data_IF_773233504870
#
_entry.id   IF_773233504870
#
_cell.length_a   1.000
_cell.length_b   1.000
_cell.length_c   1.000
_cell.angle_alpha   90.00
_cell.angle_beta   90.00
_cell.angle_gamma   90.00
#
_symmetry.space_group_name_H-M   'P 1'
#
loop_
_entity.id
_entity.type
_entity.pdbx_description
1 polymer ?
#
# COMPACT_ATOMS: atom_id res chain seq x y z
N UNK A 1 -24.44 -42.73 48.36
CA UNK A 1 -23.58 -41.83 49.59
C UNK A 1 -23.02 -40.03 47.97
N UNK A 2 -23.30 -40.52 46.88
CA UNK A 2 -21.99 -39.88 46.09
C UNK A 2 -23.34 -38.78 45.56
N UNK A 3 -24.63 -38.93 45.78
CA UNK A 3 -25.74 -38.07 44.97
C UNK A 3 -26.02 -36.80 45.69
N UNK A 4 -25.46 -36.95 46.79
CA UNK A 4 -25.83 -35.44 47.68
C UNK A 4 -24.56 -34.41 47.66
N UNK A 5 -23.31 -34.64 47.06
CA UNK A 5 -22.46 -33.72 46.70
C UNK A 5 -22.56 -33.13 45.67
N UNK A 6 -23.02 -34.01 44.44
CA UNK A 6 -23.09 -32.81 43.02
C UNK A 6 -24.69 -31.75 43.62
N UNK A 7 -25.34 -32.42 44.93
CA UNK A 7 -26.18 -31.13 44.69
C UNK A 7 -25.82 -29.71 45.83
N UNK A 8 -25.42 -30.15 46.23
CA UNK A 8 -24.59 -29.67 47.32
C UNK A 8 -23.62 -28.37 46.82
N UNK A 9 -22.51 -28.93 45.78
CA UNK A 9 -21.79 -27.90 44.91
C UNK A 9 -22.87 -27.43 43.37
N UNK A 10 -23.53 -27.73 43.19
CA UNK A 10 -24.50 -27.22 42.18
C UNK A 10 -25.19 -25.99 42.90
N UNK A 11 -25.98 -26.43 44.19
CA UNK A 11 -26.41 -25.13 44.86
C UNK A 11 -25.65 -23.90 45.48
N UNK A 12 -24.51 -24.72 45.47
CA UNK A 12 -23.28 -23.51 46.16
C UNK A 12 -22.89 -22.94 44.85
N UNK A 13 -23.43 -23.29 43.59
CA UNK A 13 -22.29 -22.04 42.63
C UNK A 13 -23.55 -21.53 42.06
N UNK A 14 -24.85 -22.01 42.19
CA UNK A 14 -26.11 -21.16 42.21
C UNK A 14 -26.79 -19.85 43.21
N UNK A 15 -26.10 -20.00 44.38
CA UNK A 15 -25.84 -19.29 45.40
C UNK A 15 -24.85 -17.99 45.29
N UNK A 16 -23.56 -18.94 44.66
CA UNK A 16 -22.07 -18.20 44.45
C UNK A 16 -22.78 -16.68 43.02
N UNK A 17 -22.87 -17.83 42.17
CA UNK A 17 -23.66 -17.07 41.07
C UNK A 17 -24.87 -15.57 41.29
N UNK A 18 -25.56 -15.94 42.07
CA UNK A 18 -26.78 -15.28 42.63
C UNK A 18 -26.50 -13.69 43.52
N UNK A 19 -25.34 -14.36 44.36
CA UNK A 19 -24.92 -13.03 45.09
C UNK A 19 -23.56 -12.68 44.81
N UNK A 20 -22.39 -12.89 44.05
CA UNK A 20 -21.60 -12.25 43.70
C UNK A 20 -21.18 -11.79 42.21
N UNK A 21 -22.86 -12.22 41.35
CA UNK A 21 -22.89 -11.66 39.96
C UNK A 21 -24.10 -10.16 40.01
N UNK A 22 -24.22 -10.49 41.28
CA UNK A 22 -25.37 -8.83 41.60
C UNK A 22 -24.08 -7.95 41.12
N UNK A 23 -24.98 -6.88 40.55
CA UNK A 23 -23.81 -5.62 40.44
C UNK A 23 -24.15 -4.80 41.51
N UNK A 24 -24.89 -5.14 42.67
CA UNK A 24 -24.73 -4.13 43.82
C UNK A 24 -23.89 -5.07 44.38
N UNK A 25 -23.65 -5.93 44.50
CA UNK A 25 -22.43 -6.97 45.43
C UNK A 25 -20.92 -6.48 44.61
N UNK A 26 -21.05 -6.69 43.61
CA UNK A 26 -19.42 -6.04 42.25
C UNK A 26 -20.03 -4.70 43.12
N UNK A 27 -20.41 -3.92 42.69
CA UNK A 27 -20.05 -2.24 43.17
C UNK A 27 -19.81 -2.52 44.66
N UNK A 28 -19.98 -2.48 45.75
CA UNK A 28 -19.71 -2.75 47.17
C UNK A 28 -18.15 -3.56 47.15
N UNK A 29 -18.24 -4.66 46.37
CA UNK A 29 -16.60 -5.40 46.37
C UNK A 29 -15.72 -4.70 45.68
N UNK A 30 -16.08 -3.72 44.54
CA UNK A 30 -15.11 -2.47 43.89
C UNK A 30 -14.86 -1.47 44.76
N UNK A 31 -15.96 -1.29 45.75
CA UNK A 31 -15.74 0.43 46.54
C UNK A 31 -15.18 -0.13 48.06
N UNK A 32 -15.60 -1.69 48.76
CA UNK A 32 -14.31 -1.81 49.79
C UNK A 32 -12.87 -2.04 49.47
N UNK A 33 -12.63 -2.64 48.20
CA UNK A 33 -11.05 -2.84 47.52
C UNK A 33 -11.16 -1.33 47.17
N UNK A 34 -11.96 -0.35 46.39
CA UNK A 34 -11.24 1.35 46.26
C UNK A 34 -10.82 1.56 48.11
N UNK A 35 -11.28 1.66 48.96
CA UNK A 35 -11.25 1.85 49.88
C UNK A 35 -10.21 0.91 51.09
N UNK A 36 -9.89 -0.09 51.09
CA UNK A 36 -8.85 -1.08 51.21
C UNK A 36 -7.28 -0.57 50.52
N UNK A 37 -7.76 -0.09 49.30
CA UNK A 37 -6.23 0.19 48.77
C UNK A 37 -6.13 1.83 49.43
N UNK A 38 -7.34 2.62 49.59
CA UNK A 38 -6.54 4.15 50.15
C UNK A 38 -6.38 4.04 51.26
N UNK A 39 -6.89 3.11 52.11
CA UNK A 39 -6.63 3.36 53.63
C UNK A 39 -4.86 2.32 54.19
N UNK A 40 -5.44 1.40 53.11
CA UNK A 40 -3.79 0.61 53.27
C UNK A 40 -2.92 0.79 52.26
N UNK A 41 -2.57 1.91 51.45
CA UNK A 41 -1.89 2.05 50.83
C UNK A 41 -0.69 2.92 51.38
N UNK A 42 0.36 2.10 51.94
CA UNK A 42 1.49 2.17 52.90
C UNK A 42 2.80 2.46 51.75
N UNK A 43 3.63 4.01 51.66
CA UNK A 43 4.52 4.10 50.84
C UNK A 43 5.29 3.03 50.47
N UNK A 44 5.71 2.16 51.00
CA UNK A 44 6.54 0.91 50.84
C UNK A 44 5.59 0.33 49.82
N UNK A 45 4.43 0.31 49.15
CA UNK A 45 3.99 -0.59 48.36
C UNK A 45 3.90 0.37 47.09
N UNK A 46 3.75 1.10 47.16
CA UNK A 46 4.00 2.51 46.10
C UNK A 46 5.57 2.39 45.63
N UNK A 47 6.33 2.66 45.98
CA UNK A 47 8.07 2.23 45.91
C UNK A 47 8.31 0.98 45.52
N UNK A 48 7.94 -0.29 45.68
CA UNK A 48 7.51 -1.58 45.16
C UNK A 48 6.98 -1.45 44.13
N UNK A 49 5.91 -1.05 43.99
CA UNK A 49 5.54 -1.45 42.46
C UNK A 49 6.00 -0.19 41.52
N UNK A 50 6.53 1.10 41.68
CA UNK A 50 7.14 1.49 41.24
C UNK A 50 8.54 1.01 40.22
N UNK A 51 9.54 0.46 41.81
CA UNK A 51 10.60 -0.04 40.83
C UNK A 51 9.86 -1.73 40.30
N UNK A 52 9.10 -2.07 40.32
CA UNK A 52 8.76 -3.50 39.74
C UNK A 52 8.37 -2.70 38.24
N UNK A 53 7.88 -1.47 38.08
CA UNK A 53 7.39 -0.74 36.85
C UNK A 53 8.70 -0.24 36.21
N UNK A 54 9.60 0.16 36.92
CA UNK A 54 10.95 0.58 35.98
C UNK A 54 11.84 -0.38 35.71
N UNK A 55 11.86 -1.68 36.46
CA UNK A 55 12.51 -2.76 36.52
C UNK A 55 12.10 -3.42 34.89
N UNK A 56 10.84 -3.51 35.23
CA UNK A 56 9.43 -3.92 34.19
C UNK A 56 10.11 -3.17 32.48
N UNK A 57 9.74 -1.92 32.19
CA UNK A 57 10.46 -1.44 31.41
C UNK A 57 11.93 -1.33 31.28
N UNK A 58 12.80 -1.16 32.38
CA UNK A 58 14.32 -1.97 31.81
C UNK A 58 14.36 -3.25 31.00
N UNK A 59 13.72 -4.12 31.62
CA UNK A 59 13.82 -5.34 30.57
C UNK A 59 13.18 -5.28 29.37
N UNK A 60 11.92 -5.03 29.00
CA UNK A 60 11.48 -4.81 27.80
C UNK A 60 12.31 -3.66 26.92
N UNK A 61 12.96 -2.32 27.34
CA UNK A 61 13.89 -2.10 26.79
C UNK A 61 14.92 -3.03 26.52
N UNK A 62 15.49 -3.41 26.90
CA UNK A 62 16.67 -4.22 26.87
C UNK A 62 16.30 -5.19 25.82
N UNK A 63 15.13 -6.05 26.15
CA UNK A 63 14.60 -7.41 25.47
C UNK A 63 14.47 -6.68 23.51
N UNK A 64 13.40 -5.54 23.53
CA UNK A 64 13.58 -4.96 22.70
C UNK A 64 14.83 -4.05 22.06
N UNK A 65 16.10 -3.92 22.46
CA UNK A 65 17.23 -3.61 22.08
C UNK A 65 17.79 -4.79 21.55
N UNK A 66 18.15 -6.03 22.00
CA UNK A 66 18.53 -7.38 21.74
C UNK A 66 17.49 -7.79 20.35
N UNK A 67 16.21 -7.89 20.44
CA UNK A 67 15.71 -8.55 19.69
C UNK A 67 16.09 -7.61 18.54
N UNK A 68 16.00 -5.87 18.66
CA UNK A 68 16.16 -5.07 17.39
C UNK A 68 17.52 -5.72 16.85
N UNK A 69 18.84 -5.79 17.47
CA UNK A 69 19.82 -6.07 16.99
C UNK A 69 19.87 -7.28 16.80
N UNK A 70 19.53 -8.38 17.01
CA UNK A 70 18.80 -9.55 15.99
C UNK A 70 18.60 -9.31 15.02
N UNK A 71 17.30 -8.89 15.10
CA UNK A 71 16.92 -8.81 13.67
C UNK A 71 17.69 -7.66 12.76
N UNK A 72 18.31 -6.85 13.21
CA UNK A 72 19.24 -6.18 12.66
C UNK A 72 20.10 -6.83 11.37
N UNK A 73 21.15 -8.03 12.41
CA UNK A 73 21.96 -8.56 11.66
C UNK A 73 20.90 -9.78 10.18
N UNK A 74 20.35 -10.48 10.83
CA UNK A 74 19.14 -10.99 9.73
C UNK A 74 18.49 -10.68 8.80
N UNK A 75 18.25 -9.51 9.25
CA UNK A 75 17.55 -9.01 8.01
C UNK A 75 18.47 -8.31 7.32
N UNK A 76 19.20 -7.56 7.60
CA UNK A 76 20.74 -6.72 6.73
C UNK A 76 21.01 -8.00 5.00
N UNK A 77 20.85 -8.94 5.67
CA UNK A 77 21.14 -9.86 4.73
C UNK A 77 19.97 -10.57 3.69
N UNK A 78 19.11 -10.06 4.03
CA UNK A 78 17.32 -10.52 3.52
C UNK A 78 17.31 -9.04 2.50
N UNK A 79 17.53 -7.88 2.86
CA UNK A 79 17.61 -6.68 2.66
C UNK A 79 18.75 -6.60 1.23
N UNK A 80 19.62 -7.19 1.38
CA UNK A 80 20.52 -7.04 0.64
C UNK A 80 20.42 -6.88 -1.08
N UNK A 81 18.88 -7.72 -1.68
CA UNK A 81 18.39 -7.56 -2.62
C UNK A 81 16.80 -6.35 -2.63
N UNK A 82 17.97 -4.83 -3.33
CA UNK A 82 16.94 -3.76 -3.35
C UNK A 82 17.50 -3.50 -4.86
N UNK A 83 16.19 -2.49 -5.22
CA UNK A 83 16.71 -2.05 -6.56
C UNK A 83 16.24 -0.55 -6.46
N UNK A 84 17.10 0.61 -6.88
CA UNK A 84 16.74 1.88 -6.49
C UNK A 84 17.14 2.73 -8.02
N UNK A 85 16.48 3.84 -8.04
CA UNK A 85 16.63 4.68 -8.73
C UNK A 85 16.88 6.21 -8.31
N UNK A 86 17.33 7.48 -9.06
CA UNK A 86 17.65 8.52 -8.67
C UNK A 86 17.50 9.29 -9.31
N UNK A 87 16.50 10.40 -9.61
CA UNK A 87 16.21 11.02 -11.06
C UNK A 87 16.33 12.80 -10.44
N UNK A 88 16.37 13.62 -10.84
CA UNK A 88 16.09 15.02 -10.15
C UNK A 88 14.68 15.09 -10.45
N UNK A 89 14.11 15.15 -9.13
CA UNK A 89 12.49 15.41 -8.18
C UNK A 89 11.67 13.99 -8.06
N UNK A 90 12.42 12.85 -8.35
CA UNK A 90 11.87 11.25 -8.45
C UNK A 90 13.29 10.71 -7.90
N UNK A 91 12.62 9.82 -6.95
CA UNK A 91 13.27 8.91 -6.55
C UNK A 91 12.33 7.45 -6.18
N UNK A 92 13.02 6.71 -6.59
CA UNK A 92 12.56 4.91 -6.00
C UNK A 92 13.06 3.78 -5.19
N UNK A 93 12.70 3.38 -4.46
CA UNK A 93 13.36 1.95 -3.32
C UNK A 93 12.57 1.30 -3.52
N UNK A 94 13.06 -0.32 -3.90
CA UNK A 94 12.21 -1.53 -3.86
C UNK A 94 12.76 -2.48 -3.12
N UNK A 95 12.47 -3.06 -2.73
CA UNK A 95 12.88 -4.81 -1.84
C UNK A 95 11.81 -5.75 -2.69
N UNK A 96 13.16 -6.85 -2.32
CA UNK A 96 12.18 -8.05 -2.42
C UNK A 96 11.91 -8.42 -1.12
N UNK A 97 11.92 -8.21 -0.37
CA UNK A 97 10.96 -8.60 1.22
C UNK A 97 11.32 -10.20 1.86
N UNK A 98 10.33 -10.37 1.80
CA UNK A 98 10.20 -11.80 2.43
C UNK A 98 9.45 -12.90 1.59
N UNK A 99 9.32 -12.28 0.31
CA UNK A 99 9.02 -13.01 -0.73
C UNK A 99 10.17 -14.15 -1.81
N UNK A 100 9.94 -15.28 -2.18
CA UNK A 100 10.99 -15.93 -2.78
C UNK A 100 11.34 -14.88 -4.62
N UNK A 101 10.88 -14.56 -4.94
CA UNK A 101 11.04 -13.64 -5.89
C UNK A 101 10.58 -12.01 -5.89
N UNK A 102 11.15 -10.87 -6.84
CA UNK A 102 11.05 -10.14 -7.05
C UNK A 102 10.01 -9.64 -8.64
N UNK A 103 8.83 -9.69 -8.22
CA UNK A 103 8.08 -9.40 -8.73
C UNK A 103 7.57 -8.04 -9.40
N UNK A 104 7.63 -7.30 -8.67
CA UNK A 104 7.58 -5.59 -8.48
C UNK A 104 8.47 -5.35 -9.56
N UNK A 105 7.72 -3.81 -10.87
CA UNK A 105 8.56 -3.40 -11.35
C UNK A 105 8.37 -1.87 -11.74
N UNK A 106 9.14 -0.83 -11.79
CA UNK A 106 9.00 0.17 -12.08
C UNK A 106 9.33 1.08 -13.14
N UNK A 107 8.95 2.04 -13.55
CA UNK A 107 9.39 3.22 -14.62
C UNK A 107 9.41 4.66 -14.19
N UNK A 108 10.44 5.07 -14.67
CA UNK A 108 10.49 6.68 -14.87
C UNK A 108 11.06 7.20 -15.94
N UNK A 109 10.40 7.79 -16.45
CA UNK A 109 10.77 8.11 -17.79
C UNK A 109 10.29 9.77 -17.79
N UNK A 110 11.43 10.71 -17.75
CA UNK A 110 11.88 11.90 -17.63
C UNK A 110 12.21 12.73 -19.00
N UNK A 111 12.19 13.63 -19.65
CA UNK A 111 12.86 14.43 -20.30
C UNK A 111 13.02 15.84 -20.13
N UNK A 112 13.90 16.45 -18.94
CA UNK A 112 13.79 17.80 -18.51
C UNK A 112 14.15 19.08 -19.24
N UNK A 113 15.28 18.28 -20.33
CA UNK A 113 16.17 19.47 -21.73
C UNK A 113 15.09 19.41 -22.32
N UNK A 114 14.62 18.33 -23.07
CA UNK A 114 13.72 18.80 -24.64
C UNK A 114 12.61 18.93 -24.00
N UNK A 115 11.93 18.94 -23.00
CA UNK A 115 10.74 18.47 -22.83
C UNK A 115 9.83 18.39 -23.62
N UNK A 116 10.17 17.01 -24.80
CA UNK A 116 9.05 16.44 -26.14
C UNK A 116 7.93 15.61 -25.31
N UNK A 117 8.09 15.58 -24.09
CA UNK A 117 6.53 14.59 -23.70
C UNK A 117 6.66 14.91 -22.23
N UNK A 118 5.65 15.15 -21.43
CA UNK A 118 5.51 15.03 -19.84
C UNK A 118 6.11 13.99 -19.53
N UNK A 119 6.46 14.04 -17.84
CA UNK A 119 6.91 12.47 -17.66
C UNK A 119 6.23 11.60 -17.14
N UNK A 120 6.26 10.28 -17.30
CA UNK A 120 5.71 8.93 -17.25
C UNK A 120 6.50 8.37 -15.72
N UNK A 121 5.54 7.95 -15.32
CA UNK A 121 5.97 6.90 -13.95
C UNK A 121 5.20 6.43 -13.64
N UNK A 122 5.93 5.10 -13.33
CA UNK A 122 5.23 3.41 -13.40
C UNK A 122 5.05 2.59 -12.51
N UNK A 123 4.26 2.26 -11.34
CA UNK A 123 4.36 0.85 -10.57
C UNK A 123 3.81 -0.53 -11.44
N UNK A 124 4.48 -1.40 -11.40
CA UNK A 124 3.87 -2.65 -12.06
C UNK A 124 4.10 -3.89 -11.25
N UNK A 125 3.10 -3.85 -10.27
CA UNK A 125 3.08 -5.36 -8.95
C UNK A 125 2.73 -6.64 -9.69
N UNK A 126 3.46 -7.40 -10.02
CA UNK A 126 3.62 -8.63 -10.86
C UNK A 126 3.02 -9.84 -10.02
N UNK A 127 2.37 -10.58 -10.64
CA UNK A 127 2.01 -11.81 -9.71
C UNK A 127 1.74 -13.25 -10.65
N UNK A 128 2.08 -14.27 -9.94
CA UNK A 128 2.26 -15.40 -10.62
C UNK A 128 3.57 -15.84 -11.68
N UNK A 129 4.91 -14.88 -11.71
CA UNK A 129 5.90 -14.71 -12.32
C UNK A 129 5.55 -13.48 -12.70
N UNK A 130 7.16 -13.05 -13.17
CA UNK A 130 7.54 -12.02 -13.78
C UNK A 130 7.36 -11.06 -14.79
N UNK A 131 6.70 -12.13 -15.88
CA UNK A 131 6.45 -12.01 -17.19
C UNK A 131 5.82 -10.66 -17.43
N UNK A 132 4.26 -10.64 -16.96
CA UNK A 132 3.64 -9.43 -17.15
C UNK A 132 4.16 -8.05 -16.72
N UNK A 133 4.97 -8.32 -15.28
CA UNK A 133 5.16 -6.50 -14.76
C UNK A 133 6.60 -6.35 -15.91
N UNK A 134 7.30 -7.12 -15.95
CA UNK A 134 8.79 -6.71 -17.12
C UNK A 134 8.00 -6.58 -18.35
N UNK A 135 7.32 -6.82 -19.37
CA UNK A 135 6.31 -6.72 -20.24
C UNK A 135 5.92 -5.62 -20.36
N UNK A 136 4.96 -4.97 -19.05
CA UNK A 136 4.42 -3.98 -19.01
C UNK A 136 5.11 -2.86 -18.76
N UNK A 137 6.30 -2.83 -17.96
CA UNK A 137 7.31 -1.92 -17.60
C UNK A 137 8.10 -1.53 -18.64
N UNK A 138 8.53 -2.26 -19.73
CA UNK A 138 9.07 -2.18 -20.72
C UNK A 138 8.11 -1.64 -21.74
N UNK A 139 7.17 -2.30 -22.42
CA UNK A 139 6.22 -1.57 -23.43
C UNK A 139 5.69 -0.52 -23.43
N UNK A 140 4.76 -0.39 -22.30
CA UNK A 140 4.06 0.59 -21.86
C UNK A 140 4.46 2.60 -22.00
N UNK A 141 5.54 2.23 -21.12
CA UNK A 141 6.22 3.44 -20.72
C UNK A 141 6.59 4.35 -22.80
N UNK A 142 7.16 2.86 -23.11
CA UNK A 142 8.05 3.48 -24.86
C UNK A 142 6.41 4.29 -25.66
N UNK A 143 5.33 2.91 -25.95
CA UNK A 143 4.43 3.56 -26.21
C UNK A 143 3.06 4.78 -25.92
N UNK A 144 2.93 4.74 -24.87
CA UNK A 144 3.07 6.24 -24.12
C UNK A 144 4.03 7.38 -24.89
N UNK A 145 5.27 7.05 -24.58
CA UNK A 145 6.49 8.52 -24.71
C UNK A 145 5.52 8.32 -26.75
N UNK A 146 5.68 7.80 -27.10
CA UNK A 146 5.74 7.85 -28.70
C UNK A 146 4.06 8.86 -29.34
N UNK A 147 3.41 8.29 -28.38
CA UNK A 147 1.60 9.20 -28.25
C UNK A 147 1.49 10.57 -27.71
N UNK A 148 2.24 10.31 -26.70
CA UNK A 148 2.48 11.88 -26.04
C UNK A 148 3.02 12.74 -26.54
N UNK A 149 4.68 12.41 -27.39
CA UNK A 149 5.47 13.57 -28.29
C UNK A 149 4.22 13.41 -29.34
N UNK A 150 3.85 13.05 -29.73
CA UNK A 150 2.75 13.20 -31.20
C UNK A 150 1.88 14.18 -30.69
N UNK A 151 1.08 13.71 -29.63
CA UNK A 151 -0.04 14.36 -29.60
C UNK A 151 0.51 15.90 -28.46
N UNK A 152 1.46 16.36 -27.96
CA UNK A 152 2.10 17.49 -27.28
C UNK A 152 2.75 18.45 -28.98
N UNK A 153 2.64 17.79 -30.03
CA UNK A 153 3.15 18.37 -31.57
C UNK A 153 2.28 19.25 -32.26
N UNK A 154 0.32 18.29 -32.07
CA UNK A 154 -0.37 18.50 -32.64
C UNK A 154 -1.46 19.22 -31.19
N UNK A 155 -1.09 19.61 -30.45
CA UNK A 155 -2.54 20.07 -28.79
C UNK A 155 -3.43 20.45 -29.67
N UNK A 156 -3.02 21.63 -30.04
CA UNK A 156 -4.37 22.57 -30.27
C UNK A 156 -5.33 22.24 -31.47
N UNK A 157 -5.07 21.24 -31.89
CA UNK A 157 -6.05 20.46 -32.96
C UNK A 157 -7.06 19.37 -32.98
N UNK A 158 -6.15 18.91 -31.43
CA UNK A 158 -6.24 16.92 -31.05
C UNK A 158 -7.69 17.15 -30.30
N UNK A 159 -8.62 15.78 -30.66
CA UNK A 159 -9.78 15.69 -30.00
C UNK A 159 -8.80 14.41 -29.12
N UNK A 160 -7.52 13.99 -28.97
CA UNK A 160 -7.32 13.59 -27.88
C UNK A 160 -7.08 14.09 -26.65
N UNK A 161 -6.96 13.39 -25.50
CA UNK A 161 -6.58 13.89 -24.10
C UNK A 161 -5.53 13.13 -23.65
N UNK A 162 -4.60 13.45 -22.32
CA UNK A 162 -4.11 12.62 -21.84
C UNK A 162 -4.56 11.55 -21.26
N UNK A 163 -6.08 11.41 -20.57
CA UNK A 163 -6.77 10.29 -20.04
C UNK A 163 -7.07 9.36 -21.39
N UNK A 164 -7.47 10.17 -22.65
CA UNK A 164 -7.73 9.08 -23.63
C UNK A 164 -6.64 8.01 -24.12
N UNK A 165 -5.74 8.87 -24.23
CA UNK A 165 -4.38 8.10 -24.59
C UNK A 165 -3.56 7.22 -24.06
N UNK A 166 -3.77 7.27 -22.67
CA UNK A 166 -3.45 6.58 -21.31
C UNK A 166 -4.02 5.43 -21.20
N UNK A 167 -5.71 5.51 -21.61
CA UNK A 167 -6.42 4.28 -21.57
C UNK A 167 -6.76 3.06 -22.57
N UNK A 168 -5.96 3.97 -23.61
CA UNK A 168 -5.80 3.30 -25.31
C UNK A 168 -4.84 2.48 -24.70
N UNK A 169 -3.73 3.09 -24.71
CA UNK A 169 -2.45 2.61 -24.78
C UNK A 169 -2.22 1.05 -23.65
N UNK A 170 -2.69 1.84 -22.17
CA UNK A 170 -3.00 0.44 -21.24
C UNK A 170 -3.67 -0.79 -21.24
N UNK A 171 -4.69 -0.67 -22.49
CA UNK A 171 -5.74 -2.06 -23.17
C UNK A 171 -5.06 -2.29 -24.37
N UNK A 172 -4.45 -1.63 -24.92
CA UNK A 172 -3.75 -2.06 -26.43
C UNK A 172 -2.38 -3.00 -25.62
N UNK A 173 -1.64 -2.71 -24.62
CA UNK A 173 -0.21 -3.36 -24.48
C UNK A 173 -1.28 -4.50 -23.78
N UNK A 174 -2.08 -4.65 -22.80
CA UNK A 174 -2.87 -5.93 -22.10
C UNK A 174 -3.09 -7.13 -23.48
N UNK A 175 -3.95 -6.40 -24.26
CA UNK A 175 -3.63 -6.92 -25.35
C UNK A 175 -3.06 -7.79 -26.12
N UNK A 176 -1.84 -6.65 -26.35
CA UNK A 176 -0.70 -7.08 -27.22
C UNK A 176 0.09 -8.16 -26.24
N UNK A 177 0.04 -8.53 -24.83
CA UNK A 177 0.40 -9.14 -23.65
C UNK A 177 -0.29 -10.43 -23.57
N UNK A 178 -1.44 -10.81 -23.43
CA UNK A 178 -2.29 -11.61 -23.28
C UNK A 178 -2.32 -12.88 -24.68
N UNK A 179 -1.79 -11.69 -25.84
CA UNK A 179 -1.59 -13.28 -27.08
C UNK A 179 -0.47 -13.75 -26.87
N UNK A 180 0.59 -13.06 -26.23
CA UNK A 180 2.16 -13.69 -26.13
C UNK A 180 1.78 -14.35 -25.16
N UNK A 181 1.41 -14.42 -23.71
CA UNK A 181 1.35 -14.97 -22.40
C UNK A 181 -0.17 -16.07 -22.62
N UNK A 182 -1.02 -15.96 -24.06
CA UNK A 182 -1.45 -17.28 -23.73
C UNK A 182 -0.98 -18.39 -24.78
N UNK A 183 -0.27 -18.02 -25.78
CA UNK A 183 0.74 -18.38 -26.66
C UNK A 183 1.93 -19.31 -25.56
N UNK A 184 1.90 -19.02 -24.72
CA UNK A 184 3.22 -19.55 -23.79
C UNK A 184 2.37 -20.49 -22.64
N UNK A 185 1.59 -20.06 -22.26
CA UNK A 185 0.40 -20.66 -21.24
C UNK A 185 1.08 -20.18 -19.76
N UNK A 186 1.34 -19.10 -19.90
CA UNK A 186 2.15 -18.03 -19.14
C UNK A 186 1.26 -17.24 -18.10
N UNK A 187 0.46 -17.57 -17.25
CA UNK A 187 -0.58 -17.32 -15.87
C UNK A 187 -0.33 -15.67 -15.52
N UNK A 188 0.75 -15.13 -15.51
CA UNK A 188 1.05 -14.12 -14.88
C UNK A 188 0.21 -12.86 -15.54
N UNK A 189 0.10 -12.26 -14.47
CA UNK A 189 -0.50 -11.14 -14.13
C UNK A 189 0.69 -10.08 -14.13
N UNK A 190 -0.11 -8.74 -13.61
CA UNK A 190 0.62 -7.46 -13.05
C UNK A 190 -0.54 -6.24 -12.97
N UNK A 191 -0.64 -5.50 -11.48
CA UNK A 191 -1.27 -4.33 -11.53
C UNK A 191 -0.65 -3.29 -12.66
N UNK A 192 -0.95 -2.22 -13.01
CA UNK A 192 -0.83 -0.94 -13.61
C UNK A 192 -1.25 0.36 -13.11
N UNK A 193 -0.21 0.65 -12.26
CA UNK A 193 -0.60 2.14 -11.80
C UNK A 193 0.46 2.98 -12.50
N UNK A 194 -0.27 3.82 -13.29
CA UNK A 194 1.05 5.22 -13.84
C UNK A 194 0.46 6.49 -14.45
N UNK A 195 1.31 7.81 -14.12
CA UNK A 195 0.94 8.83 -14.15
C UNK A 195 1.73 9.55 -14.99
N UNK A 196 1.10 10.53 -15.67
CA UNK A 196 1.17 11.46 -16.55
C UNK A 196 1.45 12.56 -15.60
N UNK A 197 2.56 13.63 -15.68
CA UNK A 197 3.08 14.67 -15.02
C UNK A 197 3.44 15.58 -16.41
N UNK A 198 2.46 16.49 -16.36
CA UNK A 198 2.93 17.69 -17.62
C UNK A 198 3.30 19.14 -16.28
N UNK A 199 3.10 20.25 -17.19
CA UNK A 199 3.43 21.35 -16.01
C UNK A 199 1.99 22.29 -15.48
N UNK A 200 1.06 21.70 -16.02
CA UNK A 200 -0.50 21.60 -15.33
C UNK A 200 -0.94 20.85 -14.98
N UNK A 201 -1.04 19.91 -15.01
CA UNK A 201 -1.86 18.57 -14.52
C UNK A 201 -1.37 17.42 -14.62
N UNK A 202 -1.82 16.16 -13.49
CA UNK A 202 -1.48 15.33 -13.28
C UNK A 202 -2.21 14.01 -13.56
N UNK A 203 -2.41 13.56 -14.93
CA UNK A 203 -3.25 12.08 -15.20
C UNK A 203 -2.87 11.22 -14.27
N UNK A 204 -3.66 10.38 -13.77
CA UNK A 204 -3.19 9.01 -12.89
C UNK A 204 -4.69 8.10 -13.35
N UNK A 205 -3.81 6.89 -14.06
CA UNK A 205 -4.25 5.76 -14.40
C UNK A 205 -3.70 4.27 -13.40
N UNK A 206 -4.58 3.70 -13.47
CA UNK A 206 -4.85 2.36 -12.48
C UNK A 206 -5.57 1.36 -12.42
N UNK A 207 -5.49 0.57 -12.42
CA UNK A 207 -5.89 -1.39 -12.44
C UNK A 207 -4.95 -2.12 -11.82
N UNK A 208 -5.76 -2.53 -11.06
CA UNK A 208 -5.56 -3.33 -9.72
C UNK A 208 -5.47 -2.65 -8.32
N UNK A 209 -4.76 -2.78 -7.52
CA UNK A 209 -4.34 -3.01 -5.89
C UNK A 209 -3.16 -1.76 -5.27
N UNK A 210 -1.99 -1.70 -6.51
CA UNK A 210 -1.39 -0.40 -6.05
C UNK A 210 -1.79 1.16 -6.19
N UNK A 211 -1.16 1.88 -5.53
CA UNK A 211 -2.45 2.85 -5.03
C UNK A 211 -0.60 4.02 -5.78
N UNK A 212 -1.93 5.21 -5.50
CA UNK A 212 -1.28 6.82 -5.79
C UNK A 212 -1.53 7.34 -4.75
N UNK A 213 -1.08 8.41 -3.94
CA UNK A 213 -1.78 9.36 -3.01
C UNK A 213 -0.80 10.69 -3.07
N UNK A 214 -1.03 11.87 -2.94
CA UNK A 214 -0.40 13.30 -3.08
C UNK A 214 -0.43 13.81 -1.94
N UNK A 215 0.28 14.68 -1.76
CA UNK A 215 0.27 15.71 -0.55
C UNK A 215 0.53 17.16 -1.23
N UNK A 216 -0.96 17.76 -0.75
CA UNK A 216 -1.41 19.02 -1.39
C UNK A 216 -0.39 20.14 -0.26
N UNK A 217 -0.28 20.91 -0.69
CA UNK A 217 0.26 22.13 -0.34
C UNK A 217 -0.02 22.07 1.40
N UNK A 218 -0.93 21.86 2.02
CA UNK A 218 -1.07 21.81 3.50
C UNK A 218 -0.78 20.63 4.37
N UNK A 219 -0.30 19.52 3.86
CA UNK A 219 -0.02 18.61 3.88
C UNK A 219 -1.15 17.71 4.33
N UNK A 220 -1.84 17.31 3.39
CA UNK A 220 -3.12 16.46 3.22
C UNK A 220 -2.91 15.24 2.38
N UNK A 221 -3.40 14.35 2.70
CA UNK A 221 -3.25 13.08 1.88
C UNK A 221 -4.14 12.94 0.88
N UNK A 222 -4.49 13.21 -0.53
CA UNK A 222 -5.28 13.02 -1.41
C UNK A 222 -5.06 11.84 -2.30
N UNK A 223 -6.27 11.12 -2.22
CA UNK A 223 -6.10 9.75 -3.05
C UNK A 223 -5.82 10.15 -4.67
N UNK A 224 -4.86 9.39 -5.44
CA UNK A 224 -4.86 9.57 -6.91
C UNK A 224 -5.35 8.26 -7.42
N UNK A 225 -5.52 7.02 -6.66
CA UNK A 225 -6.25 6.26 -6.97
C UNK A 225 -7.10 5.33 -6.07
N UNK A 226 -7.56 4.77 -6.45
CA UNK A 226 -8.79 3.96 -5.50
C UNK A 226 -8.21 2.43 -5.77
N UNK A 227 -8.11 1.10 -4.75
CA UNK A 227 -7.62 -0.03 -5.09
C UNK A 227 -8.98 -0.73 -5.59
N UNK A 228 -8.83 -2.02 -6.90
CA UNK A 228 -9.49 -2.66 -7.60
C UNK A 228 -9.75 -4.11 -6.81
N UNK A 229 -10.12 -3.86 -5.19
CA UNK A 229 -10.78 -5.31 -4.96
C UNK A 229 -11.81 -5.78 -4.68
N UNK A 230 -12.04 -7.61 -5.08
CA UNK A 230 -13.08 -8.28 -5.32
C UNK A 230 -14.21 -7.71 -4.19
N UNK A 231 -14.43 -7.37 -3.55
CA UNK A 231 -15.39 -7.08 -2.22
C UNK A 231 -16.30 -5.85 -2.45
N UNK A 232 -15.39 -4.97 -3.26
CA UNK A 232 -15.99 -3.55 -3.24
C UNK A 232 -17.61 -3.68 -4.21
N UNK A 233 -18.48 -3.60 -3.98
CA UNK A 233 -19.72 -3.15 -4.84
C UNK A 233 -19.43 -3.34 -5.80
N UNK A 234 -18.91 -2.32 -6.73
CA UNK A 234 -19.32 -2.18 -8.15
C UNK A 234 -18.54 -3.46 -8.70
N UNK A 235 -17.21 -3.53 -8.58
CA UNK A 235 -16.36 -5.23 -8.52
C UNK A 235 -17.27 -6.32 -8.66
N UNK A 236 -17.80 -6.55 -7.42
CA UNK A 236 -18.09 -7.46 -7.51
C UNK A 236 -19.23 -7.76 -8.36
N UNK A 237 -20.56 -6.72 -8.41
CA UNK A 237 -21.53 -6.78 -9.30
C UNK A 237 -21.06 -6.80 -10.86
N UNK A 238 -20.01 -6.67 -11.36
CA UNK A 238 -19.22 -7.02 -12.52
C UNK A 238 -18.94 -8.37 -12.53
N UNK A 239 -18.20 -8.73 -11.62
CA UNK A 239 -17.83 -10.28 -11.33
C UNK A 239 -18.96 -11.55 -11.18
N UNK A 240 -19.95 -10.74 -11.15
CA UNK A 240 -21.22 -11.98 -10.29
C UNK A 240 -22.17 -11.95 -11.95
N UNK A 241 -21.87 -10.61 -12.83
CA UNK A 241 -22.96 -10.29 -13.91
C UNK A 241 -21.96 -11.33 -15.16
N UNK A 242 -20.77 -11.43 -14.90
CA UNK A 242 -19.66 -12.16 -16.11
C UNK A 242 -19.93 -13.63 -15.90
N UNK A 243 -20.89 -14.26 -14.62
CA UNK A 243 -20.94 -16.25 -13.94
C UNK A 243 -20.02 -15.87 -13.25
N UNK A 244 -19.28 -15.19 -12.70
CA UNK A 244 -18.28 -15.25 -11.96
C UNK A 244 -18.24 -15.54 -10.30
N UNK A 245 -17.64 -15.62 -9.70
CA UNK A 245 -18.11 -15.65 -7.83
C UNK A 245 -16.38 -15.07 -6.95
N UNK A 246 -16.70 -14.29 -5.75
CA UNK A 246 -15.78 -14.38 -5.08
C UNK A 246 -15.88 -15.38 -4.10
N UNK A 247 -14.79 -15.35 -3.73
CA UNK A 247 -14.05 -16.22 -2.28
C UNK A 247 -13.34 -15.82 -1.28
N UNK A 248 -13.65 -15.80 0.11
CA UNK A 248 -12.70 -15.36 1.54
C UNK A 248 -11.73 -16.82 1.73
N UNK A 249 -10.46 -16.30 1.31
CA UNK A 249 -9.78 -17.19 1.62
C UNK A 249 -7.96 -16.73 2.75
N UNK A 250 -8.11 -16.07 3.53
CA UNK A 250 -7.09 -15.24 4.07
C UNK A 250 -7.68 -13.64 3.18
N UNK A 251 -8.08 -13.76 1.94
CA UNK A 251 -8.08 -12.37 1.60
C UNK A 251 -9.46 -13.04 0.97
N UNK A 252 -10.20 -11.51 0.19
CA UNK A 252 -11.29 -11.80 -0.76
C UNK A 252 -10.58 -12.19 -2.22
N UNK A 253 -11.35 -12.79 -2.82
CA UNK A 253 -10.75 -13.11 -4.27
C UNK A 253 -11.44 -13.87 -5.34
N UNK A 254 -11.36 -13.85 -6.94
CA UNK A 254 -12.17 -13.57 -7.76
C UNK A 254 -12.06 -15.01 -8.00
N UNK A 255 -12.65 -16.19 -8.58
CA UNK A 255 -12.89 -17.37 -8.67
C UNK A 255 -11.89 -17.89 -7.59
N UNK A 256 -12.15 -17.21 -6.41
CA UNK A 256 -10.90 -18.36 -5.55
C UNK A 256 -9.75 -18.08 -5.38
N UNK A 257 -8.77 -17.49 -6.67
CA UNK A 257 -7.72 -17.21 -7.18
C UNK A 257 -7.13 -16.38 -7.06
N UNK A 258 -7.49 -14.99 -7.48
CA UNK A 258 -6.80 -13.33 -7.65
C UNK A 258 -7.48 -12.42 -6.74
N UNK A 259 -6.15 -12.33 -6.01
CA UNK A 259 -6.91 -11.01 -4.83
C UNK A 259 -7.69 -9.22 -5.06
N UNK A 260 -6.92 -9.55 -6.21
CA UNK A 260 -7.56 -7.98 -6.76
C UNK A 260 -8.70 -8.62 -8.07
N UNK A 261 -9.52 -7.48 -8.46
CA UNK A 261 -10.39 -7.50 -9.15
C UNK A 261 -10.18 -6.86 -10.39
N UNK A 262 -9.21 -6.42 -10.93
CA UNK A 262 -8.52 -6.01 -12.19
C UNK A 262 -7.06 -6.06 -12.54
N UNK A 263 -6.64 -6.39 -13.18
CA UNK A 263 -5.25 -6.66 -13.57
C UNK A 263 -4.62 -6.74 -15.14
N UNK A 264 -3.60 -6.36 -15.61
CA UNK A 264 -3.25 -6.93 -16.84
C UNK A 264 -2.61 -8.37 -17.23
N UNK A 265 -2.99 -8.78 -18.40
CA UNK A 265 -2.46 -10.47 -17.53
C UNK A 265 -3.81 -11.00 -17.66
N UNK A 266 -2.99 -12.09 -16.78
CA UNK A 266 -3.90 -13.41 -16.33
C UNK A 266 -5.32 -14.19 -17.36
N UNK A 267 -4.65 -14.42 -18.27
CA UNK A 267 -5.19 -15.10 -19.29
C UNK A 267 -6.63 -15.72 -19.31
N UNK A 268 -6.37 -16.57 -18.23
CA UNK A 268 -7.52 -17.38 -17.84
C UNK A 268 -8.98 -16.85 -17.07
N UNK A 269 -8.40 -15.66 -16.25
CA UNK A 269 -9.69 -14.95 -15.62
C UNK A 269 -9.49 -13.82 -16.61
N UNK A 270 -9.19 -13.58 -17.29
CA UNK A 270 -9.50 -12.55 -18.63
C UNK A 270 -10.47 -13.26 -19.73
N UNK A 271 -10.25 -14.59 -20.27
CA UNK A 271 -11.12 -14.87 -21.20
C UNK A 271 -12.97 -16.07 -20.27
N UNK A 272 -12.75 -16.00 -19.07
CA UNK A 272 -13.90 -15.50 -18.11
C UNK A 272 -14.78 -14.03 -18.06
N UNK A 273 -14.59 -13.19 -18.56
CA UNK A 273 -14.29 -11.64 -18.43
C UNK A 273 -14.73 -11.50 -16.69
N UNK A 274 -14.32 -12.21 -15.51
CA UNK A 274 -14.25 -11.85 -14.58
C UNK A 274 -13.01 -10.90 -14.14
N UNK A 275 -11.70 -10.79 -14.58
CA UNK A 275 -11.28 -9.23 -14.50
C UNK A 275 -11.17 -8.96 -15.63
N UNK A 276 -10.73 -7.71 -15.51
CA UNK A 276 -10.52 -7.04 -16.61
C UNK A 276 -9.36 -5.84 -16.60
N UNK A 277 -8.81 -5.51 -17.34
CA UNK A 277 -8.24 -4.22 -17.52
C UNK A 277 -8.10 -3.24 -17.67
N UNK A 278 -9.45 -2.73 -17.86
CA UNK A 278 -10.28 -0.78 -17.70
C UNK A 278 -9.68 -0.19 -16.56
N UNK A 279 -8.86 0.48 -17.09
CA UNK A 279 -8.10 1.77 -15.72
C UNK A 279 -9.01 2.36 -15.45
N UNK A 280 -9.22 2.67 -14.26
CA UNK A 280 -9.85 4.23 -13.74
C UNK A 280 -8.72 5.54 -13.39
N UNK A 281 -9.73 6.32 -14.29
CA UNK A 281 -8.32 7.13 -14.67
C UNK A 281 -8.77 8.86 -14.23
N UNK A 282 -8.21 9.37 -13.39
CA UNK A 282 -8.66 10.63 -13.23
C UNK A 282 -7.56 12.15 -13.59
N UNK A 283 -7.81 12.91 -13.61
CA UNK A 283 -6.78 14.39 -14.08
C UNK A 283 -7.06 15.32 -12.89
N UNK A 284 -5.79 16.09 -12.42
CA UNK A 284 -5.70 16.95 -11.09
C UNK A 284 -5.28 17.86 -11.66
N UNK A 285 -5.52 19.13 -11.36
CA UNK A 285 -5.06 20.03 -11.52
C UNK A 285 -3.82 20.72 -10.64
N UNK A 286 -2.83 20.85 -11.01
CA UNK A 286 -1.99 21.27 -10.39
C UNK A 286 -1.47 22.65 -9.52
N UNK A 287 -2.23 23.47 -10.65
CA UNK A 287 -2.14 25.01 -9.91
C UNK A 287 -3.41 25.24 -8.70
N UNK A 288 -3.78 24.03 -8.93
CA UNK A 288 -5.12 24.13 -7.87
C UNK A 288 -4.96 23.70 -6.71
N UNK A 289 -4.28 22.59 -6.62
CA UNK A 289 -3.36 21.62 -5.65
C UNK A 289 -1.91 22.16 -5.00
N UNK A 290 -1.46 22.49 -5.63
CA UNK A 290 0.01 23.07 -5.32
C UNK A 290 0.73 22.31 -4.45
N UNK A 291 0.68 20.73 -5.26
CA UNK A 291 1.12 19.95 -4.43
C UNK A 291 2.43 19.66 -4.06
N UNK A 292 2.92 19.28 -2.45
CA UNK A 292 4.61 19.17 -2.33
C UNK A 292 5.06 17.98 -3.22
N UNK A 293 4.79 17.10 -3.07
CA UNK A 293 5.36 15.43 -3.57
C UNK A 293 3.91 14.47 -3.97
N UNK A 294 4.62 13.30 -4.56
CA UNK A 294 3.55 12.34 -4.75
C UNK A 294 3.95 11.08 -4.38
N UNK A 295 3.32 9.62 -3.83
CA UNK A 295 3.83 8.72 -3.41
C UNK A 295 2.80 7.88 -4.25
N UNK A 296 3.80 6.69 -5.14
CA UNK A 296 3.37 5.74 -6.08
C UNK A 296 4.24 4.17 -5.50
N UNK A 297 3.22 3.70 -5.08
CA UNK A 297 3.52 2.29 -4.20
C UNK A 297 2.66 0.74 -4.72
N UNK A 298 3.77 0.03 -4.82
CA UNK A 298 2.42 -1.11 -4.62
C UNK A 298 1.85 -1.49 -3.90
N UNK A 299 1.17 -2.67 -3.07
CA UNK A 299 0.18 -2.92 -2.16
C UNK A 299 1.22 -2.87 -0.66
N UNK A 300 2.68 -3.78 -1.02
CA UNK A 300 3.40 -3.87 0.26
C UNK A 300 4.06 -2.93 1.06
N UNK A 301 3.23 -1.35 0.94
CA UNK A 301 3.27 -0.53 1.47
C UNK A 301 1.94 -0.19 2.16
N UNK A 302 1.05 -0.31 1.30
CA UNK A 302 -0.35 0.12 1.78
C UNK A 302 -1.16 -0.75 2.75
N UNK A 303 -1.02 -1.90 2.56
CA UNK A 303 -0.72 -3.11 3.58
C UNK A 303 -0.64 -2.66 5.22
N UNK A 304 0.42 -1.88 5.54
CA UNK A 304 1.32 -1.40 6.25
C UNK A 304 0.95 0.19 6.54
N UNK A 305 0.83 1.04 6.00
CA UNK A 305 0.42 2.57 5.96
C UNK A 305 -0.83 3.13 5.55
N UNK A 306 -1.52 3.50 6.55
CA UNK A 306 -3.01 4.71 5.74
C UNK A 306 -2.03 5.61 4.49
N UNK A 307 -2.96 5.79 3.89
CA UNK A 307 -2.71 7.38 3.21
C UNK A 307 -2.15 8.65 4.05
N UNK A 308 -2.51 8.79 5.04
CA UNK A 308 -2.39 9.82 6.04
C UNK A 308 -1.23 9.84 6.83
N UNK A 309 -0.58 8.51 6.93
CA UNK A 309 0.54 8.09 7.76
C UNK A 309 2.06 8.00 6.74
N UNK A 310 1.35 7.53 5.49
CA UNK A 310 2.55 7.77 4.36
C UNK A 310 3.12 8.98 4.38
N UNK A 311 1.69 9.70 3.75
CA UNK A 311 2.33 11.29 3.24
C UNK A 311 2.76 11.57 4.39
N UNK A 312 2.88 11.60 5.68
CA UNK A 312 3.28 12.51 7.24
C UNK A 312 4.25 11.88 7.10
N UNK A 313 4.68 10.89 7.12
CA UNK A 313 6.00 9.63 7.12
C UNK A 313 7.56 10.37 5.80
N UNK A 314 6.64 10.65 4.68
CA UNK A 314 7.65 10.95 3.34
C UNK A 314 8.02 12.46 3.69
N UNK A 315 7.06 13.36 4.06
CA UNK A 315 7.12 14.65 4.43
C UNK A 315 8.51 15.45 5.23
N UNK A 316 8.35 14.48 6.42
CA UNK A 316 9.55 14.74 7.23
C UNK A 316 10.88 13.94 6.86
N UNK A 317 10.63 13.52 5.66
CA UNK A 317 12.18 12.98 5.20
C UNK A 317 12.39 12.91 3.16
N UNK A 318 11.49 14.37 3.11
CA UNK A 318 11.91 15.15 1.81
C UNK A 318 13.70 14.82 1.29
N UNK A 319 14.21 15.27 2.50
CA UNK A 319 15.50 15.79 2.25
C UNK A 319 16.43 14.53 2.48
N UNK A 320 16.03 13.40 2.64
CA UNK A 320 16.65 12.08 2.83
C UNK A 320 17.12 11.58 1.30
N UNK A 321 18.28 11.26 0.90
CA UNK A 321 18.39 10.56 -1.00
C UNK A 321 17.76 10.23 -1.65
N UNK A 322 16.63 10.00 -1.06
CA UNK A 322 15.79 8.49 -1.70
C UNK A 322 13.92 9.62 -1.58
N UNK A 323 14.10 11.07 -0.93
CA UNK A 323 13.10 11.59 -0.43
C UNK A 323 12.21 10.81 0.20
N UNK A 324 13.03 9.56 1.23
CA UNK A 324 12.11 9.10 2.33
C UNK A 324 11.69 7.72 1.78
N UNK A 325 11.55 7.49 0.25
CA UNK A 325 11.56 6.14 0.14
C UNK A 325 11.70 5.30 -0.09
N UNK A 326 13.27 4.87 0.63
CA UNK A 326 14.28 4.12 1.32
C UNK A 326 13.43 3.89 2.89
N UNK A 327 13.40 4.86 3.37
CA UNK A 327 13.34 5.06 4.68
C UNK A 327 11.48 4.71 4.93
N UNK A 328 10.65 4.44 4.20
CA UNK A 328 9.76 3.54 4.02
C UNK A 328 9.41 2.72 4.09
N UNK A 329 10.47 2.39 2.28
CA UNK A 329 10.10 1.11 2.85
C UNK A 329 10.51 0.20 3.66
N UNK A 330 11.83 0.20 4.06
CA UNK A 330 12.47 -0.44 5.30
C UNK A 330 11.05 -0.66 6.67
N UNK A 331 10.42 0.94 6.39
CA UNK A 331 8.98 0.84 8.14
C UNK A 331 8.47 0.14 7.60
N UNK A 332 7.68 -0.04 6.47
CA UNK A 332 6.85 -1.28 6.06
C UNK A 332 7.33 -2.58 6.23
N UNK A 333 8.92 -3.06 5.74
CA UNK A 333 9.21 -4.46 5.96
C UNK A 333 9.54 -4.49 7.55
N UNK A 334 10.01 -3.61 8.40
CA UNK A 334 9.90 -3.46 9.76
C UNK A 334 8.19 -3.71 10.27
N UNK A 335 7.53 -3.46 9.34
CA UNK A 335 5.75 -3.54 10.55
C UNK A 335 5.70 -5.46 10.12
N UNK A 336 6.36 -6.14 9.23
CA UNK A 336 6.16 -7.23 9.38
C UNK A 336 5.46 -7.41 7.69
N UNK A 337 5.38 -6.42 7.03
CA UNK A 337 4.90 -6.83 5.13
C UNK A 337 5.44 -8.26 4.76
N UNK A 338 4.81 -9.40 4.28
CA UNK A 338 5.04 -10.10 3.61
C UNK A 338 5.77 -9.89 2.25
N UNK A 339 5.22 -9.01 1.82
CA UNK A 339 5.33 -9.09 0.16
C UNK A 339 7.24 -8.20 -0.28
N UNK A 340 7.04 -8.08 -1.59
CA UNK A 340 7.58 -7.13 -2.31
C UNK A 340 7.13 -5.64 -2.16
N UNK A 341 8.11 -4.84 -1.60
CA UNK A 341 7.63 -3.37 -1.62
C UNK A 341 8.22 -2.40 -2.65
N UNK A 342 7.78 -1.75 -2.84
CA UNK A 342 8.22 -0.62 -4.39
C UNK A 342 7.30 0.29 -4.24
N UNK A 343 8.32 1.80 -3.49
CA UNK A 343 7.61 2.83 -3.38
C UNK A 343 8.73 3.95 -4.31
N UNK A 344 7.58 4.63 -5.23
CA UNK A 344 8.76 6.01 -5.45
C UNK A 344 7.52 6.87 -5.22
N UNK A 345 8.86 8.08 -5.14
CA UNK A 345 8.29 9.91 -4.63
C UNK A 345 9.05 10.65 -5.35
N UNK A 346 7.94 11.24 -5.84
CA UNK A 346 8.14 12.55 -7.01
C UNK A 346 7.57 13.71 -6.43
N UNK A 347 9.02 14.69 -6.22
CA UNK A 347 8.44 15.68 -5.51
C UNK A 347 7.86 16.75 -7.20
N UNK A 348 7.13 17.79 -6.30
CA UNK A 348 6.63 18.78 -7.51
C UNK A 348 7.36 19.94 -7.43
N UNK A 349 8.25 20.98 -8.70
CA UNK A 349 8.50 22.33 -8.51
C UNK A 349 7.23 23.17 -7.90
N UNK A 350 8.34 23.89 -6.55
CA UNK A 350 7.27 25.18 -6.28
C UNK A 350 7.24 25.83 -7.06
N UNK A 351 6.24 26.50 -7.35
CA UNK A 351 5.60 27.60 -8.81
C UNK A 351 6.04 28.55 -7.87
N UNK A 352 7.30 29.15 -8.82
CA UNK A 352 7.97 30.31 -8.28
C UNK A 352 9.83 30.09 -8.38
N UNK A 353 10.05 29.68 -8.16
CA UNK A 353 11.43 29.29 -8.32
C UNK A 353 11.72 29.25 -10.01
N UNK A 354 11.76 30.88 -10.47
CA UNK A 354 12.80 30.84 -11.60
C UNK A 354 13.94 30.03 -11.95
N UNK A 355 14.32 29.33 -12.44
CA UNK A 355 15.66 28.99 -12.62
C UNK A 355 16.77 30.10 -12.66
N UNK A 356 17.84 29.99 -12.08
CA UNK A 356 18.93 31.19 -12.15
C UNK A 356 19.35 31.22 -13.97
N UNK A 357 19.06 32.31 -14.53
CA UNK A 357 19.55 32.65 -15.89
C UNK A 357 20.83 32.62 -16.02
N UNK A 358 21.58 31.09 -16.46
CA UNK A 358 23.22 31.38 -16.93
C UNK A 358 23.12 31.72 -18.24
#
# INVERSE_FOLDING_TARGET
>A
MIGDTMTLLSLLGRIMRYFLLRPETLFLLCLSLALWSYFFHTDEVKTIVKSSRDAVKMVKGKVAEIMQHERFGLDQAEISKSWELKSPGAAVYAIQGRRDHMEDRFSVLTDPVNRSHPSIFGIFDGHGGEAAAEYVKTRLPDVLKQNLQSYEKEKENSLLSYQSILQQQILNVDKEMLEKLSATYDEAGTTCLVAILSDKELTVGNVGDSRGVLCDKDGNAIPLSYDHKPYQLKERKRIKKAGGFISFNGSWRVQGILAMSRSLGDYPLKKLDVVISEPDIVTFDLDKLQPEFMILASDGLWDAFSNEEAVRFIRERLDEPHFGAKSIVLQAYYRGCPDNITVMVVKFKKSGTKAPEQ
#
